data_IF_209223420731
#
_entry.id   IF_209223420731
#
_cell.length_a   1.000
_cell.length_b   1.000
_cell.length_c   1.000
_cell.angle_alpha   90.00
_cell.angle_beta   90.00
_cell.angle_gamma   90.00
#
_symmetry.space_group_name_H-M   'P 1'
#
loop_
_entity.id
_entity.type
_entity.pdbx_description
1 polymer ?
#
# COMPACT_ATOMS: atom_id res chain seq x y z
N UNK A 1 21.79 -24.94 -8.37
CA UNK A 1 21.65 -24.64 -7.80
C UNK A 1 21.45 -24.27 -8.56
N UNK A 2 21.01 -24.04 -8.32
CA UNK A 2 20.57 -23.97 -7.83
C UNK A 2 19.98 -23.95 -8.32
N UNK A 3 19.54 -24.04 -7.72
CA UNK A 3 19.39 -23.79 -7.55
C UNK A 3 18.65 -23.76 -8.07
N UNK A 4 18.32 -23.49 -7.92
CA UNK A 4 18.48 -23.49 -7.91
C UNK A 4 17.47 -23.24 -8.30
N UNK A 5 16.81 -23.26 -8.23
CA UNK A 5 16.63 -23.11 -8.11
C UNK A 5 16.56 -22.37 -8.63
N UNK A 6 16.36 -22.89 -8.40
CA UNK A 6 16.30 -21.75 -8.17
C UNK A 6 15.20 -21.80 -8.56
N UNK A 7 15.17 -21.50 -8.56
CA UNK A 7 15.24 -21.14 -8.77
C UNK A 7 15.09 -20.30 -8.53
N UNK A 8 14.74 -20.38 -8.57
CA UNK A 8 14.91 -19.67 -8.66
C UNK A 8 14.40 -19.17 -9.48
N UNK A 9 14.25 -19.15 -9.41
CA UNK A 9 14.30 -18.36 -9.38
C UNK A 9 13.91 -17.79 -9.72
N UNK A 10 13.48 -17.60 -9.31
CA UNK A 10 13.90 -17.17 -9.59
C UNK A 10 13.82 -16.44 -9.90
N UNK A 11 13.47 -16.39 -9.95
CA UNK A 11 13.85 -15.65 -9.23
C UNK A 11 13.82 -15.10 -10.20
N UNK A 12 13.48 -15.14 -10.14
CA UNK A 12 13.68 -14.42 -9.93
C UNK A 12 13.54 -13.94 -10.11
N UNK A 13 12.76 -13.84 -9.82
CA UNK A 13 12.98 -13.12 -9.34
C UNK A 13 12.60 -12.25 -9.50
N UNK A 14 12.60 -12.34 -9.13
CA UNK A 14 12.87 -11.83 -8.43
C UNK A 14 12.84 -11.36 -7.61
N UNK A 15 13.21 -11.01 -7.62
CA UNK A 15 12.33 -10.69 -7.01
C UNK A 15 12.51 -9.92 -6.08
N UNK A 16 11.54 -10.19 -6.31
CA UNK A 16 10.76 -9.73 -5.20
C UNK A 16 11.14 -9.69 -3.70
N UNK A 17 10.78 -8.50 -3.55
CA UNK A 17 11.45 -7.94 -2.22
C UNK A 17 10.58 -8.19 -1.10
N UNK A 18 9.76 -8.80 -1.08
CA UNK A 18 8.54 -8.65 -0.10
C UNK A 18 6.48 -8.67 -0.58
N UNK A 19 6.03 -8.71 -0.15
CA UNK A 19 4.33 -8.51 -0.35
C UNK A 19 4.46 -7.50 -0.56
N UNK A 20 2.92 -7.04 -1.72
CA UNK A 20 2.59 -5.73 -1.80
C UNK A 20 2.03 -5.01 -0.37
N UNK A 21 2.28 -3.92 0.17
CA UNK A 21 1.66 -3.25 0.70
C UNK A 21 0.31 -2.56 0.41
N UNK A 22 -0.80 -2.24 1.03
CA UNK A 22 -1.68 -1.12 1.34
C UNK A 22 -1.42 -1.07 2.31
N UNK A 23 -1.42 0.74 2.55
CA UNK A 23 -1.86 1.67 3.29
C UNK A 23 -2.87 2.75 3.20
N UNK A 24 -3.58 3.01 4.20
CA UNK A 24 -4.38 3.86 4.39
C UNK A 24 -4.24 4.52 5.54
N UNK A 25 -4.03 6.35 4.63
CA UNK A 25 -4.18 6.92 5.64
C UNK A 25 -5.30 7.63 5.99
N UNK A 26 -5.80 8.01 7.03
CA UNK A 26 -7.16 8.49 7.97
C UNK A 26 -6.52 9.49 9.10
N UNK A 27 -7.73 9.79 9.49
CA UNK A 27 -7.39 10.60 10.67
C UNK A 27 -8.75 9.93 11.37
N UNK A 28 -8.74 9.90 12.65
CA UNK A 28 -9.90 9.22 13.77
C UNK A 28 -11.16 10.16 13.96
N UNK A 29 -11.06 11.47 13.76
CA UNK A 29 -12.05 12.67 13.90
C UNK A 29 -12.66 12.47 12.54
N UNK A 30 -12.11 11.66 11.44
CA UNK A 30 -13.08 11.81 10.27
C UNK A 30 -13.91 10.47 10.33
N UNK A 31 -15.23 10.71 9.80
CA UNK A 31 -16.34 9.83 10.04
C UNK A 31 -15.97 8.68 8.79
N UNK A 32 -15.65 9.32 7.71
CA UNK A 32 -15.68 8.40 6.59
C UNK A 32 -14.51 7.16 7.17
N UNK A 33 -13.30 7.74 7.78
CA UNK A 33 -12.20 6.97 7.77
C UNK A 33 -12.96 5.78 8.96
N UNK A 34 -13.89 6.17 10.09
CA UNK A 34 -13.77 5.12 11.12
C UNK A 34 -15.08 4.26 9.97
N UNK A 35 -15.86 4.71 9.08
CA UNK A 35 -16.10 3.74 8.42
C UNK A 35 -15.76 2.71 7.38
N UNK A 36 -14.44 3.40 7.02
CA UNK A 36 -13.72 2.78 5.97
C UNK A 36 -13.03 1.31 6.71
N UNK A 37 -13.26 1.75 8.02
CA UNK A 37 -11.90 0.70 8.90
C UNK A 37 -12.35 -0.49 8.51
N UNK A 38 -13.69 -0.73 8.61
CA UNK A 38 -14.32 -2.13 8.62
C UNK A 38 -14.60 -2.82 7.27
N UNK A 39 -14.50 -1.79 6.22
CA UNK A 39 -14.10 -2.41 5.14
C UNK A 39 -12.84 -2.33 4.68
N UNK A 40 -12.05 -1.61 5.12
CA UNK A 40 -10.43 -1.85 4.85
C UNK A 40 -9.71 -3.26 5.35
N UNK A 41 -10.30 -3.77 7.05
CA UNK A 41 -10.21 -4.97 7.17
C UNK A 41 -10.57 -6.02 6.59
N UNK A 42 -11.96 -5.73 6.36
CA UNK A 42 -12.27 -6.80 5.29
C UNK A 42 -11.90 -7.43 3.90
N UNK A 43 -11.36 -6.26 3.50
CA UNK A 43 -10.52 -6.37 1.98
C UNK A 43 -9.41 -6.84 2.86
N UNK A 44 -8.62 -7.08 3.45
CA UNK A 44 -7.55 -7.23 4.31
C UNK A 44 -7.45 -9.04 4.35
N UNK A 45 -8.30 -9.13 4.35
CA UNK A 45 -8.88 -10.84 4.33
C UNK A 45 -9.11 -11.35 3.77
N UNK A 46 -9.29 -10.71 2.93
CA UNK A 46 -9.62 -11.03 0.87
C UNK A 46 -8.25 -11.59 0.18
N UNK A 47 -7.22 -10.39 0.64
CA UNK A 47 -5.74 -10.43 0.20
C UNK A 47 -5.14 -10.48 1.02
N UNK A 48 -4.91 -12.32 2.01
CA UNK A 48 -4.37 -12.34 2.61
C UNK A 48 -2.76 -12.12 2.59
N UNK A 49 -1.96 -12.45 1.21
CA UNK A 49 -0.62 -11.80 0.73
C UNK A 49 -0.26 -10.85 0.75
N UNK A 50 -1.59 -9.79 0.73
CA UNK A 50 -0.88 -8.39 0.86
C UNK A 50 -0.90 -7.80 2.17
N UNK A 51 -0.03 -6.59 2.52
CA UNK A 51 -0.10 -6.20 4.14
C UNK A 51 -0.31 -5.10 3.84
N UNK A 52 -1.42 -5.12 4.96
CA UNK A 52 -2.35 -3.79 5.10
C UNK A 52 -2.08 -3.11 6.46
N UNK A 53 -1.99 -1.90 6.24
CA UNK A 53 -1.45 -1.34 7.24
C UNK A 53 -2.59 0.02 7.31
N UNK A 54 -2.87 0.42 8.86
CA UNK A 54 -3.72 1.52 8.86
C UNK A 54 -3.00 2.80 9.81
N UNK A 55 -2.53 4.07 9.12
CA UNK A 55 -1.74 5.45 9.56
C UNK A 55 -2.51 6.14 10.22
N UNK A 56 -2.63 6.14 10.76
CA UNK A 56 -3.74 7.46 11.84
C UNK A 56 -2.54 8.97 11.43
N UNK A 57 -3.09 9.85 10.64
CA UNK A 57 -2.28 11.05 10.45
C UNK A 57 -1.52 11.73 11.35
N UNK A 58 -2.28 11.88 12.63
CA UNK A 58 -2.47 12.47 13.76
C UNK A 58 -1.07 12.07 14.99
N UNK A 59 -1.43 10.41 14.40
CA UNK A 59 -0.85 10.09 15.69
C UNK A 59 0.76 9.52 15.01
N UNK A 60 0.38 9.59 14.04
CA UNK A 60 1.93 9.27 13.34
C UNK A 60 2.38 10.66 12.55
N UNK A 61 2.38 11.42 12.78
CA UNK A 61 2.52 12.48 11.95
C UNK A 61 3.81 12.87 11.44
N UNK A 62 5.11 11.65 12.13
CA UNK A 62 6.55 12.01 11.82
C UNK A 62 6.61 11.23 10.90
N UNK A 63 5.58 9.94 10.62
CA UNK A 63 5.83 8.81 9.31
C UNK A 63 5.61 9.78 8.44
N UNK A 64 3.84 10.56 8.16
CA UNK A 64 3.63 10.71 7.39
C UNK A 64 4.56 12.27 6.72
N UNK A 65 5.11 12.95 7.80
CA UNK A 65 5.76 14.07 7.19
C UNK A 65 5.32 15.34 6.73
N UNK A 66 5.94 15.45 5.43
CA UNK A 66 5.23 16.64 4.76
C UNK A 66 3.87 16.51 3.60
N UNK A 67 3.71 15.26 3.78
CA UNK A 67 3.01 14.43 2.83
C UNK A 67 1.57 15.58 3.08
N UNK A 68 0.96 16.15 2.00
CA UNK A 68 -0.66 16.84 2.36
C UNK A 68 -1.20 15.79 2.05
N UNK A 69 -2.33 15.36 3.28
CA UNK A 69 -3.37 14.43 2.85
C UNK A 69 -4.50 15.38 3.18
N UNK A 70 -5.00 15.98 2.19
CA UNK A 70 -6.72 16.73 2.76
C UNK A 70 -7.63 15.72 2.27
N UNK A 71 -7.51 14.26 1.82
CA UNK A 71 -8.78 13.68 1.41
C UNK A 71 -8.72 12.61 1.64
N UNK A 72 -9.66 12.17 2.48
CA UNK A 72 -9.56 10.90 3.42
C UNK A 72 -11.07 9.77 2.70
N UNK A 73 -10.27 8.46 2.66
CA UNK A 73 -9.03 8.24 2.53
C UNK A 73 -7.98 8.32 1.46
N UNK A 74 -7.15 8.26 2.04
CA UNK A 74 -5.95 8.15 1.28
C UNK A 74 -5.24 6.83 1.18
N UNK A 75 -4.99 6.49 0.00
CA UNK A 75 -4.38 5.03 0.09
C UNK A 75 -3.44 5.45 -0.28
N UNK A 76 -1.59 4.53 -0.42
CA UNK A 76 -0.77 4.38 -0.58
C UNK A 76 -0.41 2.63 -1.02
N UNK A 77 -0.58 2.65 -2.13
CA UNK A 77 0.03 0.89 -2.84
C UNK A 77 1.40 0.82 -3.23
N UNK A 78 1.96 -0.13 -2.90
CA UNK A 78 3.54 -0.70 -3.19
C UNK A 78 3.45 -1.73 -3.14
N UNK A 79 4.37 -2.00 -4.00
CA UNK A 79 4.96 -3.48 -4.71
C UNK A 79 5.73 -4.47 -3.44
N UNK A 80 5.99 -3.63 -2.74
CA UNK A 80 7.31 -4.24 -1.83
C UNK A 80 8.80 -3.37 -1.53
N UNK A 81 9.25 -2.94 -2.94
CA UNK A 81 10.03 -1.95 -3.23
C UNK A 81 9.17 -0.65 -3.64
N UNK A 82 8.98 -0.26 -4.23
CA UNK A 82 8.62 0.85 -5.13
C UNK A 82 7.49 1.61 -4.66
N UNK A 83 6.76 2.56 -4.61
CA UNK A 83 4.91 2.59 -4.19
C UNK A 83 4.84 2.98 -5.98
N UNK A 84 3.55 2.44 -6.00
CA UNK A 84 2.73 3.07 -7.23
C UNK A 84 1.67 3.40 -7.56
N UNK A 85 1.41 4.20 -6.17
CA UNK A 85 -0.12 4.71 -6.36
C UNK A 85 0.09 5.49 -4.78
N UNK A 86 -0.24 6.78 -5.12
CA UNK A 86 -0.73 7.29 -3.53
C UNK A 86 -1.67 8.43 -3.98
N UNK A 87 -3.10 8.17 -3.27
CA UNK A 87 -3.63 9.76 -3.53
C UNK A 87 -4.88 9.13 -3.18
N UNK A 88 -6.26 9.78 -3.11
CA UNK A 88 -7.25 9.29 -2.82
C UNK A 88 -7.91 8.31 -3.33
N UNK A 89 -9.17 7.52 -2.43
CA UNK A 89 -10.23 6.57 -3.23
C UNK A 89 -10.73 6.72 -2.58
N UNK A 90 -12.07 6.09 -3.77
CA UNK A 90 -13.42 6.16 -2.84
C UNK A 90 -13.74 5.20 -2.05
N UNK A 91 -14.58 5.37 -1.12
CA UNK A 91 -14.46 5.03 0.58
C UNK A 91 -15.29 3.40 0.24
N UNK A 92 -15.13 2.22 -1.28
CA UNK A 92 -15.76 1.06 -1.48
C UNK A 92 -14.65 0.04 -1.66
N UNK A 93 -14.92 -1.01 -1.44
CA UNK A 93 -13.90 -1.81 -1.15
C UNK A 93 -14.02 -2.62 -2.82
N UNK A 94 -14.74 -2.18 -3.34
CA UNK A 94 -14.54 -2.78 -4.85
C UNK A 94 -13.58 -2.39 -5.56
N UNK A 95 -13.74 -0.89 -4.91
CA UNK A 95 -12.50 0.17 -5.63
C UNK A 95 -11.22 -0.13 -5.49
N UNK A 96 -10.40 -0.13 -4.28
CA UNK A 96 -9.35 -0.83 -3.64
C UNK A 96 -9.23 -1.98 -4.20
N UNK A 97 -10.12 -3.07 -4.02
CA UNK A 97 -9.32 -4.45 -4.88
C UNK A 97 -9.33 -4.26 -6.31
N UNK A 98 -9.87 -3.33 -7.16
CA UNK A 98 -9.92 -3.69 -8.75
C UNK A 98 -8.67 -2.79 -8.72
N UNK A 99 -8.11 -1.77 -8.06
CA UNK A 99 -6.71 -1.21 -8.12
C UNK A 99 -5.42 -1.84 -8.09
N UNK A 100 -6.02 -3.08 -6.67
CA UNK A 100 -4.72 -4.12 -6.34
C UNK A 100 -4.62 -5.10 -7.49
N UNK A 101 -5.52 -5.66 -8.24
CA UNK A 101 -5.58 -6.57 -9.27
C UNK A 101 -5.47 -5.98 -10.25
N UNK A 102 -5.63 -5.01 -11.07
CA UNK A 102 -4.73 -4.17 -12.12
C UNK A 102 -3.29 -3.68 -11.79
N UNK A 103 -3.12 -3.47 -10.71
CA UNK A 103 -1.70 -3.12 -10.54
C UNK A 103 -0.69 -4.21 -10.15
N UNK A 104 -1.15 -5.55 -9.92
CA UNK A 104 -0.29 -7.11 -9.90
C UNK A 104 -0.34 -7.62 -11.00
N UNK A 105 -1.22 -7.07 -11.74
CA UNK A 105 -1.70 -7.65 -13.42
C UNK A 105 -0.31 -6.79 -14.28
N UNK A 106 -0.14 -5.86 -14.00
CA UNK A 106 0.30 -4.77 -15.01
C UNK A 106 2.18 -4.67 -14.50
N UNK A 107 3.22 -5.62 -14.32
CA UNK A 107 4.78 -5.25 -13.76
C UNK A 107 5.23 -4.05 -14.46
N UNK A 108 4.88 -4.10 -15.46
CA UNK A 108 5.35 -2.36 -16.35
C UNK A 108 4.80 -1.19 -15.50
N UNK A 109 3.66 -0.96 -14.74
CA UNK A 109 3.30 0.44 -14.57
C UNK A 109 4.15 1.47 -14.06
N UNK A 110 3.95 2.86 -14.21
CA UNK A 110 4.68 3.57 -13.80
C UNK A 110 5.16 3.60 -12.42
N UNK A 111 6.08 3.84 -11.24
CA UNK A 111 6.33 3.87 -10.23
C UNK A 111 5.56 5.36 -9.89
N UNK A 112 4.88 5.53 -8.39
CA UNK A 112 4.14 7.04 -8.11
C UNK A 112 5.81 8.09 -7.98
N UNK A 113 5.10 9.32 -7.41
CA UNK A 113 6.28 10.07 -7.52
C UNK A 113 7.45 9.99 -5.96
N UNK A 114 8.10 10.77 -6.33
CA UNK A 114 9.41 10.56 -5.24
C UNK A 114 8.92 11.22 -3.78
N UNK A 115 7.48 12.06 -3.62
CA UNK A 115 6.95 11.77 -2.20
C UNK A 115 6.36 10.71 -1.81
N UNK A 116 5.91 10.04 -2.58
CA UNK A 116 4.91 8.34 -2.50
C UNK A 116 6.29 7.86 -1.99
N UNK A 117 7.59 7.94 -2.61
CA UNK A 117 8.97 6.81 -2.16
C UNK A 117 8.72 6.95 -1.23
N UNK A 118 9.15 8.51 -0.73
CA UNK A 118 9.76 8.80 0.74
C UNK A 118 8.64 8.49 1.53
N UNK A 119 7.11 8.44 1.38
CA UNK A 119 6.35 7.89 2.38
C UNK A 119 6.64 6.43 2.49
N UNK A 120 6.54 6.14 1.76
CA UNK A 120 6.58 4.69 1.86
C UNK A 120 8.08 3.93 2.60
N UNK A 121 8.61 4.38 2.27
CA UNK A 121 10.11 3.84 3.14
C UNK A 121 10.07 4.43 4.49
N UNK A 122 9.47 5.77 4.84
CA UNK A 122 8.72 5.77 6.16
C UNK A 122 7.68 4.96 6.91
N UNK A 123 7.16 4.43 6.30
CA UNK A 123 6.18 3.76 6.63
C UNK A 123 6.94 2.15 6.80
N UNK A 124 7.44 1.80 5.62
CA UNK A 124 8.13 0.50 6.19
C UNK A 124 9.23 0.34 7.28
N UNK A 125 9.94 1.54 7.47
CA UNK A 125 11.12 1.65 8.43
C UNK A 125 10.51 1.30 9.73
N UNK A 126 9.03 1.85 9.84
CA UNK A 126 8.40 2.08 11.02
C UNK A 126 7.58 0.86 11.61
N UNK A 127 7.43 -0.19 10.61
CA UNK A 127 6.49 -1.23 11.11
C UNK A 127 7.49 -2.60 10.80
#
# INVERSE_FOLDING_TARGET
MGMGSAAAPSSAHLPSSGPWWVVCLCAQWCGACREYRGVFEELAGDWPQVRFEWVDVEDEENVVGEVDVETFPTILIADGQVARFLGPVLPQAQVLGRMLQGMQGDPGAPAADAQAQALFRRIAASR
#
